data_IF_092043564936
#
_entry.id   IF_092043564936
#
_cell.length_a   1.000
_cell.length_b   1.000
_cell.length_c   1.000
_cell.angle_alpha   90.00
_cell.angle_beta   90.00
_cell.angle_gamma   90.00
#
_symmetry.space_group_name_H-M   'P 1'
#
loop_
_entity.id
_entity.type
_entity.pdbx_description
1 polymer ?
#
# COMPACT_ATOMS: atom_id res chain seq x y z
N UNK A 1 -8.63 -15.06 -4.75
CA UNK A 1 -9.91 -14.02 -4.32
C UNK A 1 -9.40 -13.18 -3.04
N UNK A 2 -9.64 -12.20 -2.94
CA UNK A 2 -8.79 -11.66 -1.34
C UNK A 2 -10.25 -10.45 -1.21
N UNK A 3 -10.27 -10.09 -0.17
CA UNK A 3 -11.04 -8.83 0.60
C UNK A 3 -10.03 -7.85 0.63
N UNK A 4 -10.57 -6.60 0.04
CA UNK A 4 -9.22 -5.48 0.53
C UNK A 4 -9.60 -4.26 0.46
N UNK A 5 -9.22 -3.52 1.43
CA UNK A 5 -9.49 -2.10 1.86
C UNK A 5 -8.59 -0.99 1.31
N UNK A 6 -9.17 0.10 1.04
CA UNK A 6 -8.53 1.28 0.84
C UNK A 6 -7.90 2.21 1.26
N UNK A 7 -6.83 2.27 2.03
CA UNK A 7 -6.56 3.01 3.28
C UNK A 7 -5.50 4.45 2.46
N UNK A 8 -5.97 5.70 2.76
CA UNK A 8 -5.11 7.08 2.32
C UNK A 8 -4.73 7.51 3.30
N UNK A 9 -3.43 7.71 3.58
CA UNK A 9 -2.68 8.58 5.07
C UNK A 9 -2.38 9.90 4.67
N UNK A 10 -2.47 10.51 3.29
CA UNK A 10 -2.20 11.93 3.04
C UNK A 10 -3.14 12.57 2.27
N UNK A 11 -3.92 13.77 2.52
CA UNK A 11 -4.79 14.65 1.37
C UNK A 11 -4.09 14.06 0.05
N UNK A 12 -3.35 14.13 -0.52
CA UNK A 12 -2.81 14.09 -1.79
C UNK A 12 -1.90 12.94 -1.93
N UNK A 13 -2.13 11.53 -1.42
CA UNK A 13 -1.23 10.72 -1.34
C UNK A 13 -1.61 9.41 -2.10
N UNK A 14 -0.80 8.31 -2.15
CA UNK A 14 -1.14 7.03 -2.74
C UNK A 14 -2.12 6.48 -2.04
N UNK A 15 -2.50 5.05 -2.43
CA UNK A 15 -3.96 4.58 -2.10
C UNK A 15 -3.23 3.28 -2.02
N UNK A 16 -3.35 2.65 -0.29
CA UNK A 16 -2.94 1.66 0.03
C UNK A 16 -3.63 0.56 0.48
N UNK A 17 -3.49 -0.67 -0.28
CA UNK A 17 -4.63 -1.70 0.34
C UNK A 17 -4.06 -2.77 1.22
N UNK A 18 -4.91 -3.18 2.15
CA UNK A 18 -4.83 -3.83 3.26
C UNK A 18 -6.03 -4.99 3.04
N UNK A 19 -6.04 -5.96 4.40
CA UNK A 19 -6.68 -6.92 4.16
C UNK A 19 -7.67 -5.95 5.67
N UNK A 20 -8.39 -6.01 5.56
CA UNK A 20 -9.69 -5.63 6.77
C UNK A 20 -10.37 -6.94 7.64
N UNK A 21 -10.06 -8.17 7.58
CA UNK A 21 -10.16 -9.11 8.13
C UNK A 21 -11.87 -9.68 8.10
N UNK A 22 -11.90 -9.82 9.09
CA UNK A 22 -13.66 -10.00 9.02
C UNK A 22 -14.77 -8.77 9.29
N UNK A 23 -13.70 -7.57 9.17
CA UNK A 23 -14.27 -5.87 9.60
C UNK A 23 -14.85 -5.19 8.44
N UNK A 24 -16.10 -4.82 8.56
CA UNK A 24 -16.86 -4.05 7.04
C UNK A 24 -16.58 -2.27 7.53
N UNK A 25 -15.61 -1.70 6.72
CA UNK A 25 -15.38 -0.49 7.12
C UNK A 25 -15.61 0.54 6.04
N UNK A 26 -16.53 1.18 5.97
CA UNK A 26 -16.79 2.49 5.42
C UNK A 26 -15.98 3.18 4.79
N UNK A 27 -16.40 3.92 3.50
CA UNK A 27 -15.31 4.70 2.76
C UNK A 27 -15.74 6.15 4.11
N UNK A 28 -14.84 6.42 4.19
CA UNK A 28 -14.98 7.84 5.44
C UNK A 28 -14.42 7.55 6.62
N UNK A 29 -14.43 6.59 7.25
CA UNK A 29 -13.75 6.01 8.48
C UNK A 29 -12.22 6.24 8.38
N UNK A 30 -12.00 6.24 9.87
CA UNK A 30 -10.12 6.28 10.03
C UNK A 30 -9.72 5.07 10.12
N UNK A 31 -8.64 4.67 10.28
CA UNK A 31 -8.34 3.73 10.30
C UNK A 31 -6.47 3.23 11.02
N UNK A 32 -6.39 2.80 11.89
CA UNK A 32 -4.91 2.53 12.37
C UNK A 32 -4.50 1.16 11.54
N UNK A 33 -3.37 1.29 10.82
CA UNK A 33 -2.92 0.31 10.42
C UNK A 33 -1.22 -0.24 10.60
N UNK A 34 -1.00 -1.54 10.76
CA UNK A 34 0.66 -1.52 11.28
C UNK A 34 1.14 -1.73 9.69
N UNK A 35 2.30 -0.75 9.35
CA UNK A 35 3.44 -1.07 8.53
C UNK A 35 5.16 -1.23 8.83
N UNK A 36 6.07 -1.94 7.52
CA UNK A 36 7.37 -1.98 8.05
C UNK A 36 7.63 -0.82 8.77
N UNK A 37 6.98 0.60 8.90
CA UNK A 37 7.93 1.68 9.45
C UNK A 37 7.26 1.27 10.71
N UNK A 38 6.18 0.89 11.34
CA UNK A 38 5.08 1.09 12.59
C UNK A 38 3.66 1.18 12.19
N UNK A 39 3.36 2.26 13.34
CA UNK A 39 1.49 2.24 13.10
C UNK A 39 1.53 3.44 12.05
N UNK A 40 0.60 3.33 11.50
CA UNK A 40 0.11 4.36 10.32
C UNK A 40 -1.44 4.69 10.47
N UNK A 41 -1.63 6.15 10.43
CA UNK A 41 -3.47 6.33 10.86
C UNK A 41 -3.64 7.03 9.26
N UNK A 42 -4.85 6.46 9.33
CA UNK A 42 -5.22 7.04 7.25
C UNK A 42 -6.53 6.62 7.66
N UNK A 43 -7.29 7.05 6.22
CA UNK A 43 -8.56 7.34 5.89
C UNK A 43 -8.63 6.27 5.01
N UNK A 44 -10.16 5.73 5.30
CA UNK A 44 -10.53 4.62 4.02
C UNK A 44 -11.15 5.62 3.39
N UNK A 45 -10.70 5.41 1.88
CA UNK A 45 -11.04 5.90 0.58
C UNK A 45 -11.61 4.54 -0.35
N UNK A 46 -11.60 3.44 0.24
CA UNK A 46 -12.06 2.22 -0.85
C UNK A 46 -12.70 1.47 0.39
N UNK A 47 -13.79 1.18 0.40
CA UNK A 47 -14.63 0.40 1.06
C UNK A 47 -13.98 -0.98 0.55
N UNK A 48 -14.45 -2.30 1.66
CA UNK A 48 -14.31 -3.62 1.22
C UNK A 48 -14.39 -3.57 -0.69
N UNK A 49 -13.66 -4.13 -0.76
CA UNK A 49 -13.47 -4.61 -2.46
C UNK A 49 -13.14 -6.23 -2.51
N UNK A 50 -13.70 -7.02 -3.51
CA UNK A 50 -13.32 -8.31 -3.64
C UNK A 50 -12.64 -8.00 -4.69
N UNK A 51 -11.42 -8.71 -4.97
CA UNK A 51 -10.25 -8.62 -5.98
C UNK A 51 -9.70 -9.64 -6.21
N UNK A 52 -9.10 -10.05 -7.51
CA UNK A 52 -8.62 -11.16 -8.04
C UNK A 52 -7.17 -11.35 -7.66
N UNK A 53 -6.91 -12.39 -7.74
CA UNK A 53 -5.02 -12.57 -7.40
C UNK A 53 -4.20 -11.80 -8.13
N UNK A 54 -4.87 -11.56 -9.48
CA UNK A 54 -4.10 -11.21 -10.54
C UNK A 54 -4.37 -9.53 -10.57
N UNK A 55 -5.27 -8.94 -9.63
CA UNK A 55 -5.20 -7.33 -9.64
C UNK A 55 -4.57 -6.72 -8.63
N UNK A 56 -3.76 -7.64 -7.88
CA UNK A 56 -3.32 -7.03 -6.36
C UNK A 56 -2.31 -6.99 -6.40
N UNK A 57 -1.77 -5.74 -6.33
CA UNK A 57 -0.23 -5.51 -6.34
C UNK A 57 0.00 -5.26 -4.83
N UNK A 58 -0.13 -5.89 -4.38
CA UNK A 58 1.06 -5.94 -2.91
C UNK A 58 1.80 -6.33 -2.34
N UNK A 59 2.48 -5.47 -1.54
CA UNK A 59 3.38 -4.20 -2.23
C UNK A 59 4.40 -4.53 -3.31
N UNK A 60 4.73 -3.46 -4.20
CA UNK A 60 5.48 -4.00 -5.26
C UNK A 60 6.22 -2.72 -4.30
N UNK A 61 7.77 -3.10 -3.63
CA UNK A 61 8.80 -2.47 -3.01
C UNK A 61 9.68 -3.36 -2.98
N UNK A 62 10.47 -3.91 -4.10
CA UNK A 62 11.85 -4.07 -3.98
C UNK A 62 12.64 -2.91 -3.99
N UNK A 63 12.86 -2.92 -3.11
CA UNK A 63 14.25 -1.89 -2.78
C UNK A 63 15.62 -2.66 -3.00
N UNK A 64 15.81 -1.93 -4.70
CA UNK A 64 17.34 -2.27 -4.67
C UNK A 64 18.24 -1.09 -4.30
N UNK A 65 18.99 -1.32 -3.30
CA UNK A 65 19.76 -0.05 -3.32
C UNK A 65 21.03 -0.04 -4.09
N UNK A 66 21.23 -0.92 -5.06
CA UNK A 66 22.15 -0.68 -6.27
C UNK A 66 21.89 0.10 -7.78
N UNK A 67 21.78 1.82 -7.14
CA UNK A 67 22.38 3.12 -8.28
C UNK A 67 23.46 3.08 -8.66
N UNK A 68 23.11 2.48 -10.11
CA UNK A 68 24.13 2.86 -11.17
C UNK A 68 25.45 3.13 -10.90
N UNK A 69 26.56 1.88 -11.49
CA UNK A 69 27.90 2.07 -11.53
C UNK A 69 27.99 2.70 -13.05
N UNK A 70 27.70 3.70 -13.27
CA UNK A 70 28.46 3.61 -15.01
C UNK A 70 29.59 4.54 -14.12
N UNK A 71 30.49 3.76 -15.37
CA UNK A 71 31.95 4.00 -16.07
C UNK A 71 32.57 5.56 -16.00
N UNK A 72 33.63 5.60 -15.39
CA UNK A 72 34.92 6.45 -16.21
C UNK A 72 36.07 5.08 -16.03
N UNK A 73 36.37 4.28 -16.74
CA UNK A 73 37.85 4.02 -17.21
C UNK A 73 37.76 4.69 -18.54
N UNK A 74 38.53 5.84 -18.64
CA UNK A 74 39.10 6.53 -19.21
C UNK A 74 40.08 7.77 -19.18
N UNK A 75 41.39 6.84 -19.16
CA UNK A 75 42.95 7.09 -19.41
C UNK A 75 43.33 6.22 -18.97
#
# INVERSE_FOLDING_TARGET
MYTVVGVRFKKAGKIYYFDPGDFIIPVGEFVIVETARGIEYGKVVVANKQVDENDVVLPLKKSDPRRERKRQMGR
#
